data_IF_608981819854
#
_entry.id   IF_608981819854
#
_cell.length_a   1.000
_cell.length_b   1.000
_cell.length_c   1.000
_cell.angle_alpha   90.00
_cell.angle_beta   90.00
_cell.angle_gamma   90.00
#
_symmetry.space_group_name_H-M   'P 1'
#
loop_
_entity.id
_entity.type
_entity.pdbx_description
1 polymer ?
#
# COMPACT_ATOMS: atom_id res chain seq x y z
N UNK A 1 33.53 4.47 7.67
CA UNK A 1 32.01 3.08 8.10
C UNK A 1 31.00 4.11 6.90
N UNK A 2 30.74 2.34 6.65
CA UNK A 2 30.11 3.00 5.46
C UNK A 2 28.47 1.87 5.48
N UNK A 3 27.26 2.52 4.78
CA UNK A 3 26.28 1.78 4.80
C UNK A 3 25.78 1.35 3.96
N UNK A 4 25.55 -0.08 3.49
CA UNK A 4 25.07 -0.93 2.27
C UNK A 4 23.58 -0.81 2.19
N UNK A 5 23.58 -0.07 1.60
CA UNK A 5 21.72 0.15 1.00
C UNK A 5 21.55 -1.12 0.84
N UNK A 6 20.28 -1.81 0.66
CA UNK A 6 19.52 -2.90 0.28
C UNK A 6 19.75 -3.71 0.65
N UNK A 7 20.27 -4.16 1.96
CA UNK A 7 20.92 -5.19 2.65
C UNK A 7 19.82 -5.95 3.29
N UNK A 8 19.08 -5.52 3.53
CA UNK A 8 17.94 -5.96 4.34
C UNK A 8 17.55 -7.63 3.76
N UNK A 9 17.58 -8.39 4.79
CA UNK A 9 16.92 -9.82 4.64
C UNK A 9 16.97 -10.20 5.99
N UNK A 10 16.14 -11.77 5.52
CA UNK A 10 16.10 -12.49 6.56
C UNK A 10 16.70 -13.85 7.08
N UNK A 11 17.98 -14.00 6.54
CA UNK A 11 19.01 -14.52 6.97
C UNK A 11 19.44 -14.25 8.07
N UNK A 12 19.54 -15.46 8.77
CA UNK A 12 20.89 -15.40 10.59
C UNK A 12 21.89 -14.65 10.00
N UNK A 13 22.00 -13.84 11.21
CA UNK A 13 23.35 -13.01 11.54
C UNK A 13 24.93 -13.57 10.64
N UNK A 14 24.73 -15.13 11.34
CA UNK A 14 25.88 -15.43 10.94
C UNK A 14 25.80 -16.37 9.45
N UNK A 15 24.37 -16.72 8.96
CA UNK A 15 24.15 -16.58 7.24
C UNK A 15 24.70 -14.84 6.67
N UNK A 16 24.40 -13.92 7.04
CA UNK A 16 24.74 -12.85 6.28
C UNK A 16 26.24 -12.42 6.36
N UNK A 17 27.03 -12.84 7.39
CA UNK A 17 28.25 -12.72 7.21
C UNK A 17 28.82 -13.39 5.59
N UNK A 18 28.57 -15.09 6.30
CA UNK A 18 28.79 -15.87 4.98
C UNK A 18 28.77 -15.74 3.45
N UNK A 19 27.63 -15.07 3.53
CA UNK A 19 26.81 -14.56 2.24
C UNK A 19 27.61 -13.37 1.65
N UNK A 20 27.64 -12.17 2.42
CA UNK A 20 28.02 -11.00 2.04
C UNK A 20 29.31 -10.94 1.77
N UNK A 21 30.12 -11.54 2.58
CA UNK A 21 31.98 -11.78 2.19
C UNK A 21 31.28 -12.79 0.61
N UNK A 22 30.60 -12.76 -0.06
CA UNK A 22 31.07 -13.37 -1.20
C UNK A 22 30.89 -12.84 -2.47
N UNK A 23 30.66 -11.72 -1.87
CA UNK A 23 30.38 -10.54 -2.56
C UNK A 23 31.63 -9.37 -3.71
N UNK A 24 32.51 -9.69 -4.59
CA UNK A 24 33.58 -9.07 -4.65
C UNK A 24 33.95 -7.46 -4.46
N UNK A 25 34.91 -7.70 -3.43
CA UNK A 25 35.02 -6.08 -2.82
C UNK A 25 34.48 -6.37 -1.13
N UNK A 26 33.77 -7.54 -0.82
CA UNK A 26 33.51 -7.10 0.56
C UNK A 26 33.95 -8.59 1.55
N UNK A 27 35.12 -9.26 1.29
CA UNK A 27 35.64 -10.41 1.19
C UNK A 27 36.06 -10.39 2.84
N UNK A 28 36.87 -9.60 2.72
CA UNK A 28 37.60 -8.66 4.46
C UNK A 28 36.66 -7.93 5.02
N UNK A 29 35.31 -7.48 4.75
CA UNK A 29 34.73 -6.44 5.43
C UNK A 29 34.41 -7.10 6.64
N UNK A 30 34.69 -5.75 7.76
CA UNK A 30 34.28 -6.13 9.15
C UNK A 30 32.50 -5.58 9.17
N UNK A 31 31.49 -6.28 9.39
CA UNK A 31 30.38 -5.96 9.41
C UNK A 31 29.94 -5.58 11.09
N UNK A 32 29.72 -4.19 11.40
CA UNK A 32 29.56 -3.95 12.93
C UNK A 32 28.00 -3.91 13.00
N UNK A 33 27.08 -4.23 12.18
CA UNK A 33 25.60 -4.59 12.51
C UNK A 33 25.29 -5.18 10.93
N UNK A 34 24.16 -5.51 11.32
CA UNK A 34 23.94 -6.82 10.01
C UNK A 34 22.24 -6.45 9.59
N UNK A 35 21.75 -6.64 8.49
CA UNK A 35 20.80 -6.33 8.00
C UNK A 35 19.39 -7.11 8.36
N UNK A 36 18.45 -6.23 8.66
CA UNK A 36 17.29 -6.44 9.50
C UNK A 36 15.78 -6.26 8.30
N UNK A 37 15.01 -7.32 7.85
CA UNK A 37 14.01 -7.06 7.54
C UNK A 37 12.65 -6.24 8.51
N UNK A 38 12.90 -5.05 8.87
CA UNK A 38 11.49 -4.47 9.14
C UNK A 38 10.40 -4.97 8.91
N UNK A 39 9.23 -5.49 9.88
CA UNK A 39 8.13 -5.96 10.26
C UNK A 39 7.39 -4.86 10.55
N UNK A 40 6.60 -3.87 9.60
CA UNK A 40 5.51 -3.63 10.17
C UNK A 40 4.42 -3.69 10.22
N UNK A 41 3.96 -3.47 11.88
CA UNK A 41 2.52 -3.87 12.41
C UNK A 41 1.47 -3.42 11.50
N UNK A 42 0.45 -4.16 11.12
CA UNK A 42 -0.82 -3.64 10.88
C UNK A 42 -1.73 -4.67 11.32
N UNK A 43 -3.32 -3.80 10.57
CA UNK A 43 -4.41 -4.31 11.06
C UNK A 43 -4.71 -5.95 10.06
N UNK A 44 -5.77 -6.58 10.78
CA UNK A 44 -6.38 -7.40 10.12
C UNK A 44 -7.47 -6.84 9.11
N UNK A 45 -7.04 -5.82 8.26
CA UNK A 45 -7.90 -5.09 8.00
C UNK A 45 -9.41 -4.92 6.90
N UNK A 46 -9.05 -6.66 6.21
CA UNK A 46 -10.14 -6.99 5.44
C UNK A 46 -11.39 -7.12 6.35
N UNK A 47 -11.19 -7.56 7.80
CA UNK A 47 -12.27 -8.01 8.91
C UNK A 47 -12.37 -6.85 9.74
N UNK A 48 -11.71 -5.47 9.72
CA UNK A 48 -11.91 -4.65 10.66
C UNK A 48 -12.76 -3.34 9.92
N UNK A 49 -12.24 -3.24 8.81
CA UNK A 49 -12.48 -1.78 8.08
C UNK A 49 -13.20 -2.06 7.07
N UNK A 50 -13.66 -0.49 7.00
CA UNK A 50 -14.77 -0.44 5.88
C UNK A 50 -14.04 0.09 4.21
N UNK A 51 -14.31 0.43 3.16
CA UNK A 51 -13.79 0.92 2.17
C UNK A 51 -13.37 2.28 2.35
N UNK A 52 -14.36 2.63 3.41
CA UNK A 52 -14.48 4.78 3.36
C UNK A 52 -13.05 4.38 4.96
N UNK A 53 -12.25 3.86 5.46
CA UNK A 53 -11.14 3.19 6.20
C UNK A 53 -11.80 3.75 7.78
N UNK A 54 -13.16 3.64 7.71
CA UNK A 54 -13.97 3.91 9.10
C UNK A 54 -13.87 1.86 9.63
N UNK A 55 -13.72 2.19 11.11
CA UNK A 55 -13.68 0.71 12.18
C UNK A 55 -14.84 0.13 12.03
N UNK A 56 -15.69 -1.22 11.11
CA UNK A 56 -16.83 -1.72 11.01
C UNK A 56 -17.65 -1.94 12.77
N UNK A 57 -16.60 -2.23 13.36
CA UNK A 57 -17.47 -2.29 15.03
C UNK A 57 -17.99 -0.56 15.04
N UNK A 58 -16.90 0.67 14.79
CA UNK A 58 -17.76 1.63 15.02
C UNK A 58 -17.14 2.53 14.14
N UNK A 59 -17.86 2.77 13.63
CA UNK A 59 -17.91 3.79 12.09
C UNK A 59 -17.44 5.68 12.41
N UNK A 60 -16.97 5.34 13.56
CA UNK A 60 -16.50 6.80 13.84
C UNK A 60 -15.60 7.33 14.24
N UNK A 61 -14.63 5.72 14.45
CA UNK A 61 -13.00 5.42 14.29
C UNK A 61 -12.42 5.29 13.16
N UNK A 62 -11.36 6.07 12.49
CA UNK A 62 -10.65 5.86 11.33
C UNK A 62 -9.33 5.82 10.88
N UNK A 63 -9.36 5.04 10.45
CA UNK A 63 -7.71 4.66 10.39
C UNK A 63 -7.04 5.06 9.23
N UNK A 64 -5.73 5.22 8.92
CA UNK A 64 -5.03 5.68 7.83
C UNK A 64 -3.48 5.35 7.94
N UNK A 65 -2.87 5.09 6.47
CA UNK A 65 -1.34 4.73 6.56
C UNK A 65 -1.18 3.70 6.66
N UNK A 66 0.06 3.58 6.40
CA UNK A 66 0.69 1.94 6.70
C UNK A 66 -0.07 0.77 7.71
N UNK A 67 -0.27 1.31 9.20
CA UNK A 67 -1.11 0.66 9.85
C UNK A 67 -2.26 -0.60 9.73
N UNK A 68 -2.61 0.61 8.22
CA UNK A 68 -3.90 -0.43 7.58
C UNK A 68 -3.65 -1.10 6.58
N UNK A 69 -2.45 -1.02 6.36
CA UNK A 69 -2.10 -2.22 5.13
C UNK A 69 -1.37 -1.68 3.52
N UNK A 70 -1.77 -0.38 3.86
CA UNK A 70 -1.58 0.52 2.45
C UNK A 70 0.23 0.88 2.60
N UNK A 71 0.92 0.61 1.60
CA UNK A 71 2.34 0.92 1.68
C UNK A 71 2.89 1.79 1.26
N UNK A 72 3.42 2.64 1.15
CA UNK A 72 4.02 4.00 0.38
C UNK A 72 3.75 5.38 1.47
N UNK A 73 4.53 6.09 0.74
CA UNK A 73 4.63 7.36 1.62
C UNK A 73 3.47 8.11 0.78
N UNK A 74 3.04 8.49 -0.94
CA UNK A 74 2.04 8.63 -1.18
C UNK A 74 0.64 7.89 -0.75
N UNK A 75 0.66 6.54 -0.92
CA UNK A 75 -0.46 6.08 -0.70
C UNK A 75 -0.97 6.18 1.01
N UNK A 76 -0.08 6.39 1.98
CA UNK A 76 -0.32 6.64 2.95
C UNK A 76 -0.52 7.95 3.34
N UNK A 77 -0.04 8.94 2.93
CA UNK A 77 -1.17 10.55 2.60
C UNK A 77 -2.63 10.54 2.01
N UNK A 78 -2.45 10.03 1.09
CA UNK A 78 -4.20 9.96 0.43
C UNK A 78 -5.12 9.36 1.00
N UNK A 79 -4.43 8.17 1.70
CA UNK A 79 -5.47 7.37 2.77
C UNK A 79 -5.78 8.04 3.95
N UNK A 80 -4.78 9.41 4.34
CA UNK A 80 -5.25 10.12 5.51
C UNK A 80 -5.69 11.09 5.09
N UNK A 81 -5.93 11.49 3.84
CA UNK A 81 -7.14 12.51 3.05
C UNK A 81 -8.15 12.01 3.12
N UNK A 82 -8.50 10.79 2.61
CA UNK A 82 -9.89 9.88 2.44
C UNK A 82 -10.26 9.47 4.02
N UNK A 83 -9.39 9.21 4.85
CA UNK A 83 -10.06 8.69 6.28
C UNK A 83 -10.53 10.08 6.55
N UNK A 84 -9.77 11.56 6.54
CA UNK A 84 -9.90 12.80 6.75
C UNK A 84 -11.46 13.19 6.26
N UNK A 85 -11.80 13.27 5.49
CA UNK A 85 -12.71 13.57 4.11
C UNK A 85 -14.06 12.89 4.78
N UNK A 86 -13.55 11.68 4.99
CA UNK A 86 -14.63 10.72 5.68
C UNK A 86 -15.16 10.95 6.90
N UNK A 87 -14.47 11.16 7.96
CA UNK A 87 -14.43 11.55 9.36
C UNK A 87 -15.00 12.57 9.30
N UNK A 88 -14.90 13.47 8.36
CA UNK A 88 -15.73 15.14 8.63
C UNK A 88 -17.06 14.88 7.90
N UNK A 89 -17.65 14.06 7.43
CA UNK A 89 -18.91 13.55 6.36
C UNK A 89 -19.87 12.85 7.48
N UNK A 90 -19.14 12.06 7.91
CA UNK A 90 -19.82 10.89 9.31
C UNK A 90 -19.96 12.53 10.12
N UNK A 91 -19.13 12.99 10.56
CA UNK A 91 -19.65 14.52 11.35
C UNK A 91 -20.93 15.22 11.16
N UNK A 92 -20.83 15.39 9.90
CA UNK A 92 -21.82 16.16 9.60
C UNK A 92 -23.23 15.07 9.05
N UNK A 93 -22.93 13.70 9.21
CA UNK A 93 -24.31 13.09 8.54
C UNK A 93 -24.37 12.57 7.29
N UNK A 94 -23.04 13.06 6.72
CA UNK A 94 -23.16 13.08 4.94
C UNK A 94 -22.81 11.33 4.44
N UNK A 95 -23.33 10.97 3.55
CA UNK A 95 -22.39 9.93 2.60
C UNK A 95 -21.34 9.55 2.64
N UNK A 96 -20.67 8.27 3.27
CA UNK A 96 -19.47 8.10 2.67
C UNK A 96 -18.57 8.73 1.07
N UNK A 97 -17.38 8.87 1.62
CA UNK A 97 -17.12 9.32 0.00
C UNK A 97 -16.15 8.05 0.01
N UNK A 98 -16.35 6.94 -1.18
CA UNK A 98 -15.62 6.08 -1.58
C UNK A 98 -15.67 6.13 -2.99
N UNK A 99 -14.06 6.16 -3.50
CA UNK A 99 -13.14 6.02 -4.72
C UNK A 99 -13.66 4.90 -5.19
N UNK A 100 -13.81 4.86 -6.70
CA UNK A 100 -14.25 4.08 -7.81
C UNK A 100 -12.57 3.53 -7.88
N UNK A 101 -12.74 1.75 -8.05
CA UNK A 101 -11.54 1.00 -7.87
C UNK A 101 -11.11 1.19 -9.57
N UNK A 102 -10.91 1.75 -10.26
CA UNK A 102 -10.61 2.68 -11.51
C UNK A 102 -9.72 3.94 -11.23
N UNK A 103 -9.67 4.21 -9.94
CA UNK A 103 -8.17 4.68 -9.30
C UNK A 103 -7.59 4.04 -8.22
N UNK A 104 -6.16 4.60 -8.30
CA UNK A 104 -5.45 3.25 -7.24
C UNK A 104 -5.36 3.73 -5.49
N UNK A 105 -5.42 4.69 -4.90
CA UNK A 105 -6.89 4.85 -4.07
C UNK A 105 -7.84 4.06 -3.42
N UNK A 106 -9.03 4.12 -4.73
CA UNK A 106 -9.85 3.28 -4.46
C UNK A 106 -9.99 1.88 -4.25
N UNK A 107 -8.94 1.65 -5.64
CA UNK A 107 -8.37 0.18 -5.74
C UNK A 107 -7.73 -0.46 -4.40
N UNK A 108 -7.18 0.27 -3.33
CA UNK A 108 -6.46 0.32 -2.01
C UNK A 108 -7.11 -0.15 -1.42
N UNK A 109 -7.87 0.80 -1.33
CA UNK A 109 -9.81 0.75 -0.52
C UNK A 109 -10.48 -0.36 0.22
N UNK A 110 -10.64 -0.79 -1.36
CA UNK A 110 -10.88 -1.97 -1.54
C UNK A 110 -10.18 -3.24 -1.10
N UNK A 111 -9.33 -3.59 -1.61
CA UNK A 111 -8.25 -4.82 -1.41
C UNK A 111 -8.41 -4.63 0.08
N UNK A 112 -8.18 -3.42 1.30
CA UNK A 112 -7.82 -3.00 2.25
C UNK A 112 -9.16 -3.76 3.47
N UNK A 113 -10.31 -3.60 2.51
CA UNK A 113 -11.52 -4.07 2.93
C UNK A 113 -12.43 -5.29 2.47
N UNK A 114 -11.59 -6.14 1.87
CA UNK A 114 -12.13 -7.55 1.24
C UNK A 114 -12.09 -8.38 2.29
N UNK A 115 -12.99 -8.43 2.81
CA UNK A 115 -13.04 -9.78 3.59
C UNK A 115 -12.86 -11.08 2.97
N UNK A 116 -12.51 -11.29 1.48
CA UNK A 116 -12.56 -12.73 0.79
C UNK A 116 -11.08 -12.79 0.64
N UNK A 117 -10.27 -12.03 1.36
CA UNK A 117 -8.62 -11.96 1.38
C UNK A 117 -8.39 -12.72 2.55
N UNK A 118 -7.98 -13.96 2.22
CA UNK A 118 -7.56 -15.20 3.36
C UNK A 118 -6.22 -14.65 4.24
N UNK A 119 -5.16 -14.42 3.10
CA UNK A 119 -3.97 -13.86 3.53
C UNK A 119 -2.90 -12.72 3.60
N UNK A 120 -4.09 -11.64 3.81
CA UNK A 120 -3.79 -10.04 4.12
C UNK A 120 -2.30 -9.90 4.32
N UNK A 121 -2.13 -9.15 2.98
CA UNK A 121 -0.62 -8.37 3.08
C UNK A 121 -0.28 -7.11 2.99
N UNK A 122 0.36 -6.40 3.37
CA UNK A 122 0.11 -4.80 3.02
C UNK A 122 0.70 -4.67 1.33
N UNK A 123 0.11 -3.72 0.69
CA UNK A 123 0.18 -3.42 -0.34
C UNK A 123 0.58 -1.96 -0.91
N UNK A 124 0.98 -2.14 -1.81
CA UNK A 124 1.50 -0.24 -2.08
C UNK A 124 0.89 -0.44 -3.35
N UNK A 125 1.07 0.86 -3.94
CA UNK A 125 -0.15 1.33 -5.38
C UNK A 125 0.65 0.18 -6.50
N UNK A 126 -0.12 -0.15 -7.49
CA UNK A 126 0.79 -0.92 -8.52
C UNK A 126 -0.23 -1.20 -9.61
N UNK A 127 -0.41 -1.34 -10.69
CA UNK A 127 -1.45 -1.36 -11.99
C UNK A 127 -2.00 -2.56 -12.17
N UNK A 128 -1.16 -3.65 -11.13
CA UNK A 128 -1.86 -5.14 -11.46
C UNK A 128 -3.64 -5.05 -10.38
N UNK A 129 -3.36 -4.10 -9.31
CA UNK A 129 -4.88 -3.92 -8.88
C UNK A 129 -5.91 -3.08 -9.32
N UNK A 130 -5.58 -2.53 -10.67
CA UNK A 130 -6.92 -1.43 -11.13
C UNK A 130 -6.96 -2.76 -11.93
N UNK A 131 -8.97 -2.23 -12.06
CA UNK A 131 -9.42 -3.34 -13.18
C UNK A 131 -9.12 -3.28 -14.53
N UNK A 132 -8.67 -4.24 -15.84
CA UNK A 132 -8.78 -4.08 -16.82
C UNK A 132 -8.98 -3.13 -17.53
N UNK A 133 -8.33 -2.54 -18.60
CA UNK A 133 -8.96 -2.08 -19.82
C UNK A 133 -9.57 -2.20 -20.87
N UNK A 134 -10.97 -2.52 -21.58
CA UNK A 134 -11.26 -2.86 -22.52
C UNK A 134 -11.62 -1.81 -23.74
N UNK A 135 -11.11 -2.06 -24.95
CA UNK A 135 -10.29 -2.89 -25.31
C UNK A 135 -9.25 -3.06 -24.95
N UNK A 136 -8.46 -4.20 -24.78
CA UNK A 136 -6.70 -4.93 -24.61
C UNK A 136 -6.08 -3.47 -24.92
N UNK A 137 -5.43 -3.01 -24.49
CA UNK A 137 -4.26 -2.10 -25.24
C UNK A 137 -2.91 -3.21 -25.26
N UNK A 138 -2.05 -3.33 -25.89
CA UNK A 138 -0.98 -4.14 -26.11
C UNK A 138 0.10 -3.46 -25.70
N UNK A 139 0.45 -2.34 -26.23
CA UNK A 139 1.23 -1.41 -25.84
C UNK A 139 1.49 -0.88 -24.25
N UNK A 140 2.45 -1.03 -23.53
CA UNK A 140 2.57 -1.34 -21.89
C UNK A 140 2.82 0.19 -21.61
N UNK A 141 2.83 1.17 -22.56
CA UNK A 141 3.01 2.95 -22.05
C UNK A 141 1.99 3.51 -22.10
N UNK A 142 1.26 2.51 -23.52
CA UNK A 142 -0.04 3.38 -23.95
C UNK A 142 -1.04 2.97 -22.85
N UNK A 143 -1.12 1.72 -22.73
CA UNK A 143 -1.96 1.32 -21.17
C UNK A 143 -2.21 1.67 -20.29
N UNK A 144 -0.77 2.44 -19.56
CA UNK A 144 -0.46 2.87 -18.15
C UNK A 144 -1.25 4.20 -18.28
N UNK A 145 -0.67 4.74 -19.50
CA UNK A 145 -1.38 6.05 -19.56
C UNK A 145 -3.17 6.31 -19.95
N UNK A 146 -3.33 5.05 -20.58
CA UNK A 146 -4.73 5.12 -20.32
C UNK A 146 -5.65 4.96 -19.14
N UNK A 147 -5.07 3.63 -18.29
CA UNK A 147 -5.45 3.93 -16.78
C UNK A 147 -4.89 5.12 -16.11
N UNK A 148 -4.04 5.56 -16.21
CA UNK A 148 -4.10 7.14 -15.66
C UNK A 148 -5.45 8.37 -15.88
N UNK A 149 -5.51 8.10 -17.31
CA UNK A 149 -6.68 9.21 -17.56
C UNK A 149 -7.91 8.74 -17.26
N UNK A 150 -8.30 7.28 -17.08
CA UNK A 150 -9.54 6.78 -16.81
C UNK A 150 -9.96 7.14 -14.74
N UNK A 151 -8.72 7.30 -14.27
CA UNK A 151 -8.37 7.15 -12.92
C UNK A 151 -8.85 8.93 -12.74
N UNK A 152 -7.81 9.95 -13.45
CA UNK A 152 -8.48 10.97 -13.52
C UNK A 152 -9.78 11.45 -13.37
N UNK A 153 -10.34 11.19 -14.83
CA UNK A 153 -11.94 10.99 -15.26
C UNK A 153 -12.50 10.60 -13.90
N UNK A 154 -12.02 9.94 -13.64
CA UNK A 154 -13.32 9.02 -11.99
C UNK A 154 -13.38 9.75 -10.93
N UNK A 155 -12.16 10.74 -10.57
CA UNK A 155 -12.07 11.40 -9.27
C UNK A 155 -12.67 12.80 -9.59
N UNK A 156 -12.79 13.53 -11.45
CA UNK A 156 -13.31 14.73 -11.22
C UNK A 156 -15.37 14.01 -11.35
N UNK A 157 -16.05 13.18 -11.29
CA UNK A 157 -16.82 13.08 -11.21
C UNK A 157 -17.36 12.53 -9.48
N UNK A 158 -16.33 12.51 -8.80
CA UNK A 158 -16.49 12.23 -7.45
C UNK A 158 -16.71 13.42 -6.47
N UNK A 159 -16.56 14.55 -6.81
CA UNK A 159 -17.05 16.02 -6.32
C UNK A 159 -18.19 15.76 -6.64
#
# INVERSE_FOLDING_TARGET
MFNLVGFQTNLKFGEQKRVFTMIPGLENAEFVRYGVMHRNSFLDSPRLLNANFSLRSNENIFFAGQITGVEGYMESAASGIMAGINAVRRANGEEPLILSENNMIGALSRYISDESVSNFQPMGANFGILPPIEPKIRDKKERYAALGRRALDGLEKAE
#
